data_IF_495420327037
#
_entry.id   IF_495420327037
#
_cell.length_a   1.000
_cell.length_b   1.000
_cell.length_c   1.000
_cell.angle_alpha   90.00
_cell.angle_beta   90.00
_cell.angle_gamma   90.00
#
_symmetry.space_group_name_H-M   'P 1'
#
loop_
_entity.id
_entity.type
_entity.pdbx_description
1 polymer ?
#
# COMPACT_ATOMS: atom_id res chain seq x y z
N UNK A 1 -41.13 -31.59 12.73
CA UNK A 1 -40.64 -30.70 11.36
C UNK A 1 -40.32 -29.17 12.23
N UNK A 2 -39.60 -28.95 12.59
CA UNK A 2 -38.62 -27.98 13.36
C UNK A 2 -37.89 -27.02 11.86
N UNK A 3 -38.56 -25.64 11.95
CA UNK A 3 -38.13 -25.27 10.74
C UNK A 3 -36.63 -24.40 11.05
N UNK A 4 -35.38 -25.04 10.33
CA UNK A 4 -34.27 -24.42 10.78
C UNK A 4 -34.64 -23.13 10.43
N UNK A 5 -33.94 -21.88 11.02
CA UNK A 5 -33.68 -20.64 10.91
C UNK A 5 -32.75 -20.28 9.62
N UNK A 6 -33.80 -19.22 8.70
CA UNK A 6 -32.60 -18.97 7.59
C UNK A 6 -31.46 -17.92 8.00
N UNK A 7 -30.56 -18.22 7.78
CA UNK A 7 -28.80 -17.68 8.32
C UNK A 7 -29.40 -16.48 6.56
N UNK A 8 -29.57 -15.01 7.07
CA UNK A 8 -28.94 -14.16 6.30
C UNK A 8 -27.64 -14.34 6.13
N UNK A 9 -27.73 -14.02 4.52
CA UNK A 9 -26.38 -14.10 4.04
C UNK A 9 -25.76 -13.06 4.32
N UNK A 10 -24.57 -13.24 5.20
CA UNK A 10 -23.52 -12.23 4.23
C UNK A 10 -23.49 -11.13 3.36
N UNK A 11 -23.71 -11.46 2.59
CA UNK A 11 -23.95 -10.56 0.79
C UNK A 11 -24.93 -9.60 1.16
N UNK A 12 -25.88 -9.22 2.32
CA UNK A 12 -26.47 -8.16 2.16
C UNK A 12 -25.88 -6.77 2.84
N UNK A 13 -24.87 -7.33 3.70
CA UNK A 13 -23.65 -6.62 4.42
C UNK A 13 -22.30 -5.66 3.49
N UNK A 14 -21.83 -6.39 2.82
CA UNK A 14 -21.44 -6.36 1.66
C UNK A 14 -21.42 -5.15 0.49
N UNK A 15 -22.63 -5.04 0.32
CA UNK A 15 -23.36 -4.11 -1.09
C UNK A 15 -23.00 -2.51 -0.30
N UNK A 16 -23.32 -2.62 1.16
CA UNK A 16 -23.07 -1.15 1.36
C UNK A 16 -22.01 -0.52 1.84
N UNK A 17 -20.51 -1.49 1.87
CA UNK A 17 -19.36 -0.81 1.94
C UNK A 17 -18.37 -0.40 0.69
N UNK A 18 -19.02 -1.03 -0.26
CA UNK A 18 -18.89 -0.57 -1.92
C UNK A 18 -19.24 0.61 -2.08
N UNK A 19 -20.50 0.56 -2.13
CA UNK A 19 -20.91 2.18 -2.47
C UNK A 19 -20.62 3.51 -1.85
N UNK A 20 -19.71 3.54 -0.99
CA UNK A 20 -19.12 5.16 0.03
C UNK A 20 -17.71 5.26 -0.65
N UNK A 21 -17.13 4.38 -1.44
CA UNK A 21 -15.41 4.55 -1.89
C UNK A 21 -15.76 5.18 -3.25
N UNK A 22 -16.37 4.80 -3.86
CA UNK A 22 -16.89 5.44 -5.94
C UNK A 22 -16.70 6.83 -5.76
N UNK A 23 -16.94 7.85 -4.83
CA UNK A 23 -17.70 9.27 -4.85
C UNK A 23 -16.65 10.25 -4.93
N UNK A 24 -14.99 9.98 -4.64
CA UNK A 24 -14.50 11.36 -4.69
C UNK A 24 -13.29 11.74 -5.25
N UNK A 25 -13.47 11.27 -6.39
CA UNK A 25 -12.22 11.38 -7.47
C UNK A 25 -12.95 11.31 -8.99
N UNK A 26 -13.55 13.14 -9.02
CA UNK A 26 -13.33 12.88 -10.26
C UNK A 26 -14.29 14.55 -10.41
N UNK A 27 -13.32 15.41 -10.25
CA UNK A 27 -13.62 16.91 -11.04
C UNK A 27 -11.82 18.06 -11.14
N UNK A 28 -12.12 18.24 -12.21
CA UNK A 28 -11.24 18.61 -12.44
C UNK A 28 -9.91 18.54 -13.68
N UNK A 29 -10.47 19.24 -14.91
CA UNK A 29 -9.15 20.06 -15.85
C UNK A 29 -10.10 20.00 -16.81
N UNK A 30 -10.86 20.78 -17.34
CA UNK A 30 -11.03 20.95 -18.67
C UNK A 30 -11.05 22.60 -18.49
N UNK A 31 -9.81 23.05 -19.73
CA UNK A 31 -9.45 24.53 -19.88
C UNK A 31 -8.18 25.06 -20.81
N UNK A 32 -9.26 24.82 -22.08
CA UNK A 32 -8.66 25.68 -23.41
C UNK A 32 -7.14 25.52 -24.08
N UNK A 33 -7.66 24.90 -25.33
CA UNK A 33 -6.16 25.49 -26.15
C UNK A 33 -6.84 26.77 -26.83
N UNK A 34 -6.50 27.58 -26.83
CA UNK A 34 -6.31 28.96 -27.68
C UNK A 34 -4.92 29.02 -28.77
N UNK A 35 -5.73 28.53 -29.68
CA UNK A 35 -4.26 28.87 -30.83
C UNK A 35 -3.72 30.09 -31.14
N UNK A 36 -2.69 30.78 -31.41
CA UNK A 36 -2.59 31.88 -32.37
C UNK A 36 -1.35 31.19 -33.41
N UNK A 37 -1.63 31.43 -34.44
CA UNK A 37 -0.65 31.70 -35.97
C UNK A 37 -0.57 32.53 -36.23
N UNK A 38 0.82 32.96 -36.66
CA UNK A 38 1.75 34.04 -37.40
C UNK A 38 2.93 33.90 -37.86
N UNK A 39 3.41 33.97 -38.44
CA UNK A 39 3.63 34.32 -39.80
C UNK A 39 4.98 35.19 -40.06
N UNK A 40 5.62 35.23 -41.01
CA UNK A 40 6.63 36.21 -41.58
C UNK A 40 8.42 35.92 -40.98
N UNK A 41 8.82 35.31 -42.33
CA UNK A 41 9.73 35.64 -43.61
C UNK A 41 11.34 36.26 -42.54
N UNK A 42 12.23 35.60 -43.04
CA UNK A 42 13.92 35.99 -43.59
C UNK A 42 14.24 37.38 -42.92
N UNK A 43 15.56 36.87 -42.67
CA UNK A 43 16.77 37.42 -43.25
C UNK A 43 18.27 36.99 -42.92
N UNK A 44 19.02 36.20 -43.75
CA UNK A 44 20.36 35.78 -43.57
C UNK A 44 21.21 36.91 -43.16
N UNK A 45 22.28 36.31 -42.44
CA UNK A 45 23.20 36.95 -42.07
C UNK A 45 24.22 35.95 -41.39
N UNK A 46 25.39 36.03 -42.26
CA UNK A 46 26.50 34.97 -41.90
C UNK A 46 27.18 36.00 -41.19
N UNK A 47 27.95 35.48 -40.41
CA UNK A 47 28.85 35.54 -39.53
C UNK A 47 29.82 34.56 -38.99
N UNK A 48 31.36 34.40 -39.07
CA UNK A 48 31.86 33.52 -39.13
C UNK A 48 32.16 33.88 -37.57
N UNK A 49 32.43 33.22 -36.52
CA UNK A 49 32.92 33.78 -35.34
C UNK A 49 34.16 32.61 -35.44
N UNK A 50 35.33 32.32 -35.15
CA UNK A 50 36.71 31.50 -34.98
C UNK A 50 36.13 30.75 -33.85
N UNK A 51 36.66 29.42 -34.07
CA UNK A 51 36.92 28.67 -32.81
C UNK A 51 38.00 28.58 -31.90
N UNK A 52 37.51 29.15 -30.62
CA UNK A 52 38.22 29.04 -29.61
C UNK A 52 37.57 28.06 -28.78
N UNK A 53 38.97 27.07 -28.82
CA UNK A 53 38.90 25.35 -28.13
C UNK A 53 39.17 26.09 -27.04
N UNK A 54 37.81 25.93 -26.20
CA UNK A 54 38.02 26.24 -24.65
C UNK A 54 37.54 24.79 -24.37
N UNK A 55 38.48 23.64 -24.17
CA UNK A 55 37.85 22.33 -23.09
C UNK A 55 37.58 23.07 -22.19
N UNK A 56 36.69 23.39 -21.61
CA UNK A 56 35.96 23.28 -20.12
C UNK A 56 36.07 21.91 -19.43
N UNK A 57 36.65 21.81 -18.61
CA UNK A 57 37.26 20.54 -18.13
C UNK A 57 36.03 20.52 -17.21
N UNK A 58 34.58 19.87 -17.25
CA UNK A 58 33.37 19.88 -16.14
C UNK A 58 34.11 19.03 -15.26
N UNK A 59 33.50 20.15 -13.88
CA UNK A 59 33.88 19.56 -12.47
C UNK A 59 33.30 18.14 -12.82
N UNK A 60 34.40 17.10 -12.33
CA UNK A 60 33.88 16.21 -11.70
C UNK A 60 32.71 15.91 -11.00
N UNK A 61 31.42 15.32 -11.67
CA UNK A 61 29.88 14.52 -10.93
C UNK A 61 30.81 14.30 -9.91
N UNK A 62 29.34 14.82 -8.65
CA UNK A 62 29.14 14.35 -7.48
C UNK A 62 29.25 13.40 -7.04
N UNK A 63 29.87 12.24 -6.60
CA UNK A 63 29.67 10.74 -5.92
C UNK A 63 28.20 10.55 -5.93
N UNK A 64 27.21 9.38 -6.13
CA UNK A 64 25.75 9.54 -5.48
C UNK A 64 26.07 8.78 -3.84
N UNK A 65 25.23 9.23 -3.64
CA UNK A 65 24.60 8.73 -2.05
C UNK A 65 24.95 7.18 -2.06
N UNK A 66 24.79 6.18 -2.57
CA UNK A 66 24.70 4.88 -2.67
C UNK A 66 24.63 4.63 -4.23
N UNK A 67 25.28 3.55 -5.07
CA UNK A 67 25.49 2.98 -6.00
C UNK A 67 24.26 2.14 -6.42
N UNK A 68 23.04 1.97 -5.55
CA UNK A 68 22.23 1.47 -5.50
C UNK A 68 20.93 1.30 -6.74
N UNK A 69 20.95 0.32 -7.45
CA UNK A 69 20.08 0.60 -9.01
C UNK A 69 18.72 -0.22 -8.65
N UNK A 70 18.12 0.49 -9.80
CA UNK A 70 16.67 -0.74 -9.93
C UNK A 70 16.93 -2.34 -9.66
N UNK A 71 15.91 -2.95 -8.47
CA UNK A 71 15.97 -4.29 -8.12
C UNK A 71 16.87 -4.29 -6.72
N UNK A 72 17.63 -3.49 -6.65
CA UNK A 72 18.52 -3.14 -4.86
C UNK A 72 17.39 -3.21 -3.76
N UNK A 73 17.66 -3.94 -2.93
CA UNK A 73 16.87 -3.43 -1.90
C UNK A 73 17.59 -3.07 -0.33
N UNK A 74 17.58 -2.08 0.01
CA UNK A 74 17.56 -1.53 0.83
C UNK A 74 17.72 -1.46 2.36
N UNK A 75 18.58 -1.86 3.24
CA UNK A 75 18.12 -1.56 5.35
C UNK A 75 18.77 -0.23 5.39
N UNK A 76 17.86 0.01 6.86
CA UNK A 76 18.72 1.24 7.54
C UNK A 76 18.05 0.95 9.34
N UNK A 77 18.86 1.32 9.86
CA UNK A 77 18.17 1.36 11.29
C UNK A 77 17.12 2.57 11.60
N UNK A 78 15.97 2.54 12.48
CA UNK A 78 15.65 4.02 12.80
C UNK A 78 15.74 4.12 14.24
N UNK A 79 16.30 5.44 14.33
CA UNK A 79 16.38 5.53 16.00
C UNK A 79 15.28 6.14 16.79
N UNK A 80 15.38 5.97 17.91
CA UNK A 80 14.18 6.46 18.94
C UNK A 80 13.55 7.87 18.05
N UNK A 81 14.09 9.28 17.76
CA UNK A 81 14.22 10.12 17.23
C UNK A 81 13.24 10.11 15.91
N UNK A 82 13.33 9.16 15.23
CA UNK A 82 13.20 8.72 14.07
C UNK A 82 13.98 9.03 12.35
N UNK A 83 15.49 8.99 13.52
CA UNK A 83 16.47 9.51 12.25
C UNK A 83 16.58 7.92 11.71
N UNK A 84 17.47 8.03 10.46
CA UNK A 84 18.18 7.13 9.82
C UNK A 84 19.37 6.82 9.74
N UNK A 85 19.86 5.43 10.06
CA UNK A 85 21.28 5.05 10.37
C UNK A 85 21.84 3.83 10.03
N UNK A 86 22.86 3.52 9.45
CA UNK A 86 23.19 2.52 8.73
C UNK A 86 22.66 1.66 7.49
N UNK A 87 22.35 3.49 7.10
CA UNK A 87 21.89 2.70 4.90
C UNK A 87 23.06 1.61 4.46
N UNK A 88 22.07 0.71 3.82
CA UNK A 88 22.95 -0.30 3.34
C UNK A 88 22.00 -0.84 2.51
N UNK A 89 22.75 -1.18 1.29
CA UNK A 89 21.78 -2.64 0.13
C UNK A 89 22.14 -3.59 1.04
N UNK A 90 21.16 -4.83 0.98
CA UNK A 90 21.14 -6.36 1.16
C UNK A 90 20.40 -7.10 -0.17
N UNK A 91 20.96 -8.57 0.13
CA UNK A 91 20.08 -9.28 -0.38
C UNK A 91 18.71 -8.87 -0.46
N UNK A 92 17.61 -9.25 -1.34
CA UNK A 92 15.94 -8.98 -1.05
C UNK A 92 15.29 -10.18 -0.55
N UNK A 93 16.38 -11.03 -0.54
CA UNK A 93 15.70 -12.27 0.50
C UNK A 93 16.02 -11.87 2.20
N UNK A 94 17.01 -11.10 2.42
CA UNK A 94 17.03 -10.54 3.42
C UNK A 94 16.48 -9.52 4.03
N UNK A 95 15.91 -8.83 5.17
CA UNK A 95 15.36 -8.03 5.91
C UNK A 95 15.63 -6.88 5.25
N UNK A 96 14.57 -6.25 4.86
CA UNK A 96 14.97 -4.86 3.55
C UNK A 96 13.74 -3.56 4.07
N UNK A 97 13.56 -2.72 3.97
CA UNK A 97 12.73 -1.88 3.89
C UNK A 97 12.31 -0.76 2.99
N UNK A 98 12.93 -1.08 1.63
CA UNK A 98 12.95 -0.42 0.29
C UNK A 98 13.36 -1.29 0.11
N UNK A 99 12.42 -1.53 -1.97
CA UNK A 99 13.35 -1.92 -3.15
C UNK A 99 13.11 -0.96 -3.85
N UNK A 100 14.48 -0.53 -4.61
CA UNK A 100 14.58 0.61 -5.80
C UNK A 100 14.05 -0.04 -6.77
N UNK A 101 13.25 0.76 -7.56
CA UNK A 101 12.35 0.73 -8.69
C UNK A 101 13.43 1.40 -10.13
N UNK A 102 13.66 2.91 -9.42
CA UNK A 102 14.45 3.48 -10.39
C UNK A 102 15.29 4.45 -9.80
N UNK A 103 16.84 5.12 -10.54
CA UNK A 103 17.24 6.26 -9.82
C UNK A 103 17.57 7.32 -10.73
N UNK A 104 16.84 8.25 -10.20
CA UNK A 104 16.81 9.54 -11.35
C UNK A 104 18.00 10.57 -10.61
N UNK A 105 18.67 11.28 -11.40
CA UNK A 105 19.50 12.23 -11.50
C UNK A 105 18.40 14.11 -11.28
N UNK A 106 18.70 14.25 -10.72
CA UNK A 106 17.74 15.48 -10.32
C UNK A 106 18.22 16.57 -11.18
N UNK A 107 20.02 16.68 -11.34
CA UNK A 107 20.40 17.68 -12.13
C UNK A 107 20.09 17.63 -13.17
N UNK A 108 19.62 16.97 -13.80
CA UNK A 108 19.44 17.09 -16.02
C UNK A 108 18.25 18.10 -15.93
N UNK A 109 17.17 17.72 -14.83
CA UNK A 109 16.29 18.85 -15.36
C UNK A 109 16.62 19.97 -14.68
N UNK A 110 16.06 20.85 -16.12
CA UNK A 110 16.58 22.25 -16.05
C UNK A 110 16.11 23.26 -15.73
N UNK A 111 15.96 22.80 -13.98
CA UNK A 111 15.73 24.20 -13.03
C UNK A 111 16.76 24.85 -12.14
N UNK A 112 16.15 25.80 -11.31
CA UNK A 112 17.17 26.31 -10.19
C UNK A 112 16.64 25.39 -9.00
N UNK A 113 16.19 24.57 -9.10
CA UNK A 113 15.52 23.76 -7.60
C UNK A 113 16.58 23.18 -7.64
N UNK A 114 17.16 22.25 -8.28
CA UNK A 114 18.12 21.16 -8.02
C UNK A 114 19.81 21.48 -8.79
N UNK A 115 19.48 23.24 -9.26
CA UNK A 115 21.08 23.65 -9.12
C UNK A 115 22.09 23.33 -8.21
N UNK A 116 23.31 23.83 -8.59
CA UNK A 116 24.46 23.69 -7.53
C UNK A 116 24.27 24.04 -5.83
N UNK A 117 23.62 25.08 -5.92
CA UNK A 117 23.42 26.38 -4.59
C UNK A 117 21.95 25.95 -4.28
N UNK A 118 21.04 24.57 -4.53
CA UNK A 118 19.95 24.22 -4.21
C UNK A 118 19.85 23.60 -2.90
N UNK A 119 19.26 24.25 -2.26
CA UNK A 119 18.56 24.12 -0.84
C UNK A 119 17.72 22.67 -0.75
N UNK A 120 18.11 21.35 0.09
CA UNK A 120 17.53 20.31 -0.46
C UNK A 120 16.06 20.06 -0.34
N UNK A 121 15.14 19.60 -0.85
CA UNK A 121 14.04 20.38 -0.96
C UNK A 121 12.99 19.49 0.57
N UNK A 122 11.75 20.34 0.47
CA UNK A 122 11.14 20.23 2.11
C UNK A 122 10.17 18.93 2.09
N UNK A 123 9.63 18.35 2.90
CA UNK A 123 8.88 16.90 3.02
C UNK A 123 7.90 16.82 2.27
N UNK A 124 7.25 17.98 1.39
CA UNK A 124 6.30 18.66 0.87
C UNK A 124 6.16 18.45 -0.57
N UNK A 125 7.62 19.17 -1.07
CA UNK A 125 7.79 18.57 -2.10
C UNK A 125 8.49 17.08 -2.67
N UNK A 126 9.22 16.64 -1.70
CA UNK A 126 9.82 15.17 -2.25
C UNK A 126 8.58 14.68 -2.11
N UNK A 127 7.28 14.96 -1.65
CA UNK A 127 5.97 13.94 -1.80
C UNK A 127 5.62 14.07 -3.57
N UNK A 128 5.47 15.66 -3.71
CA UNK A 128 5.22 15.53 -5.24
C UNK A 128 6.50 15.26 -6.24
N UNK A 129 7.69 15.29 -5.74
CA UNK A 129 8.96 14.80 -6.29
C UNK A 129 8.28 13.18 -6.97
N UNK A 130 7.90 12.45 -5.58
CA UNK A 130 7.64 10.67 -5.53
C UNK A 130 6.19 11.20 -6.67
N UNK A 131 5.85 11.78 -6.32
CA UNK A 131 4.33 11.47 -7.47
C UNK A 131 4.28 11.92 -8.65
N UNK A 132 5.51 12.68 -9.39
CA UNK A 132 6.31 13.39 -10.85
C UNK A 132 6.89 12.20 -11.30
N UNK A 133 7.71 11.79 -10.56
CA UNK A 133 8.76 11.10 -10.94
C UNK A 133 8.56 9.53 -10.98
N UNK A 134 8.37 9.02 -9.63
CA UNK A 134 8.71 7.64 -9.29
C UNK A 134 7.50 6.95 -9.32
N UNK A 135 6.01 7.28 -9.37
CA UNK A 135 5.12 6.19 -9.37
C UNK A 135 4.69 6.15 -10.58
N UNK A 136 4.84 6.51 -12.08
CA UNK A 136 4.97 5.59 -13.23
C UNK A 136 6.30 5.01 -13.43
N UNK A 137 7.30 5.11 -12.77
CA UNK A 137 8.43 4.83 -12.83
C UNK A 137 8.41 3.44 -12.50
N UNK A 138 7.86 3.31 -10.89
CA UNK A 138 7.57 2.24 -10.44
C UNK A 138 6.56 1.28 -10.95
N UNK A 139 5.42 1.92 -11.54
CA UNK A 139 4.56 0.58 -12.03
C UNK A 139 5.36 0.23 -13.47
N UNK A 140 5.94 0.75 -14.27
CA UNK A 140 6.97 0.34 -15.40
C UNK A 140 8.18 -0.80 -14.61
N UNK A 141 8.41 -0.76 -13.23
CA UNK A 141 9.26 -1.73 -13.52
C UNK A 141 8.63 -2.34 -12.60
N UNK A 142 7.42 -3.04 -11.91
CA UNK A 142 6.46 -3.92 -11.93
C UNK A 142 5.58 -4.72 -13.03
N UNK A 143 6.38 -4.48 -14.00
CA UNK A 143 5.48 -4.61 -14.87
C UNK A 143 3.67 -4.39 -15.26
N UNK A 144 3.63 -3.39 -14.22
CA UNK A 144 2.12 -2.94 -13.98
C UNK A 144 1.56 -3.55 -13.06
N UNK A 145 2.07 -4.68 -12.26
CA UNK A 145 1.97 -5.40 -11.18
C UNK A 145 2.12 -5.11 -10.05
N UNK A 146 1.23 -3.79 -9.72
CA UNK A 146 1.14 -3.26 -8.60
C UNK A 146 -0.64 -2.54 -8.18
N UNK A 147 -0.64 -3.05 -6.85
CA UNK A 147 -1.93 -2.87 -6.25
C UNK A 147 -1.81 -1.33 -5.24
N UNK A 148 -2.42 -0.30 -5.91
CA UNK A 148 -2.58 0.86 -5.33
C UNK A 148 -3.27 0.89 -3.72
N UNK A 149 -4.16 -0.11 -3.35
CA UNK A 149 -4.97 -0.44 -2.39
C UNK A 149 -3.60 -1.13 -1.78
N UNK A 150 -3.14 -1.84 -1.70
CA UNK A 150 -2.10 -3.02 -1.41
C UNK A 150 -1.23 -2.61 -0.11
N UNK A 151 -0.14 -3.53 0.09
CA UNK A 151 0.54 -3.05 1.75
C UNK A 151 1.64 -2.12 1.07
N UNK A 152 1.96 -2.03 -0.33
CA UNK A 152 3.19 -1.21 -0.68
C UNK A 152 3.06 -0.26 -1.27
N UNK A 153 3.70 0.98 -0.89
CA UNK A 153 3.54 2.07 -1.27
C UNK A 153 5.03 2.47 -2.18
N UNK A 154 4.23 3.29 -3.13
CA UNK A 154 5.33 4.15 -3.90
C UNK A 154 6.07 5.18 -2.83
N UNK A 155 7.93 5.07 -2.66
CA UNK A 155 8.31 5.85 -2.15
C UNK A 155 9.59 6.20 -2.57
N UNK A 156 9.94 7.61 -2.35
CA UNK A 156 11.14 8.01 -2.80
C UNK A 156 12.35 8.50 -1.57
N UNK A 157 13.53 8.58 -2.20
CA UNK A 157 14.57 8.71 -0.95
C UNK A 157 15.62 9.82 -1.69
N UNK A 158 15.70 10.95 -0.96
CA UNK A 158 17.03 12.11 -1.58
C UNK A 158 17.62 11.29 -0.82
N UNK A 159 19.45 12.29 -1.22
CA UNK A 159 20.34 11.72 -0.49
C UNK A 159 20.49 12.92 1.32
N UNK A 160 21.18 12.24 1.59
CA UNK A 160 21.25 13.06 3.06
C UNK A 160 21.79 14.72 3.09
N UNK A 161 21.30 15.37 3.83
CA UNK A 161 21.98 16.72 3.69
C UNK A 161 23.23 16.99 3.28
N UNK A 162 24.01 16.44 3.87
CA UNK A 162 25.59 16.24 3.71
C UNK A 162 26.03 16.04 2.01
N UNK A 163 25.26 15.03 1.81
CA UNK A 163 25.70 14.69 0.66
C UNK A 163 24.90 15.85 -1.10
N UNK A 164 24.04 16.13 -0.49
CA UNK A 164 22.88 17.21 -0.95
C UNK A 164 23.92 18.42 -1.11
N UNK A 165 24.39 18.50 0.17
CA UNK A 165 25.25 19.43 0.03
C UNK A 165 27.11 19.82 -0.75
N UNK A 166 26.86 18.51 -1.25
CA UNK A 166 28.54 18.47 -2.02
C UNK A 166 27.39 18.23 -3.40
N UNK A 167 26.56 18.73 -4.03
CA UNK A 167 26.02 18.27 -5.19
C UNK A 167 25.56 17.34 -5.53
N UNK A 168 25.55 15.66 -4.67
CA UNK A 168 24.52 14.31 -4.91
C UNK A 168 23.13 15.30 -5.17
N UNK A 169 22.61 15.04 -6.19
CA UNK A 169 20.80 15.45 -7.24
C UNK A 169 20.35 13.74 -7.06
N UNK A 170 20.70 12.88 -6.49
CA UNK A 170 20.26 11.33 -6.57
C UNK A 170 19.27 11.01 -5.78
N UNK A 171 17.79 10.70 -6.91
CA UNK A 171 16.05 10.46 -6.28
C UNK A 171 16.49 8.84 -6.31
N UNK A 172 16.38 8.30 -5.45
CA UNK A 172 16.13 6.83 -5.56
C UNK A 172 14.21 6.50 -5.31
N UNK A 173 13.26 5.86 -6.78
CA UNK A 173 12.46 5.75 -6.26
C UNK A 173 12.12 4.35 -6.17
N UNK A 174 11.04 3.70 -5.49
CA UNK A 174 11.05 2.49 -5.22
C UNK A 174 9.88 2.29 -4.44
N UNK A 175 9.87 1.13 -3.62
CA UNK A 175 8.52 0.62 -3.06
C UNK A 175 9.07 0.28 -1.69
N UNK A 176 7.98 0.15 -0.31
CA UNK A 176 8.47 0.38 0.73
C UNK A 176 6.92 -0.16 1.72
N UNK A 177 6.56 -0.96 2.26
CA UNK A 177 5.71 -0.54 3.27
C UNK A 177 5.66 0.25 4.71
N UNK A 178 4.81 0.47 5.06
CA UNK A 178 4.71 1.59 6.15
C UNK A 178 3.46 1.18 7.64
N UNK A 179 3.99 1.33 8.73
CA UNK A 179 3.17 1.41 9.61
C UNK A 179 2.08 2.78 9.45
N UNK A 180 0.72 2.48 10.58
CA UNK A 180 -0.30 3.89 10.41
C UNK A 180 0.49 4.87 11.09
N UNK A 181 1.81 5.17 11.24
CA UNK A 181 2.61 6.52 11.72
C UNK A 181 3.35 7.05 10.48
N UNK A 182 3.37 6.34 8.54
CA UNK A 182 4.46 6.46 8.21
C UNK A 182 5.61 6.06 8.24
N UNK A 183 6.28 5.01 9.24
CA UNK A 183 7.63 4.33 9.70
C UNK A 183 7.61 3.42 8.67
N UNK A 184 8.63 3.18 7.74
CA UNK A 184 9.01 2.32 6.82
C UNK A 184 9.13 0.85 7.99
N UNK A 185 8.74 -0.67 7.19
CA UNK A 185 8.66 -1.38 8.00
C UNK A 185 9.41 -2.34 7.42
N UNK A 186 10.10 -3.35 7.71
CA UNK A 186 10.83 -5.00 7.29
C UNK A 186 10.18 -5.64 6.42
N UNK A 187 10.53 -5.52 5.31
CA UNK A 187 9.89 -6.86 4.33
C UNK A 187 11.09 -7.74 3.77
N UNK A 188 10.28 -9.03 3.05
CA UNK A 188 11.49 -9.61 2.57
C UNK A 188 10.87 -10.28 1.21
N UNK A 189 11.80 -10.44 0.61
CA UNK A 189 11.77 -10.94 -1.23
C UNK A 189 11.47 -9.55 -2.07
N UNK A 190 11.20 -9.73 -3.38
CA UNK A 190 10.99 -8.84 -4.20
C UNK A 190 9.48 -9.02 -4.06
N UNK A 191 9.13 -7.73 -4.43
CA UNK A 191 7.59 -6.50 -4.56
C UNK A 191 6.89 -7.30 -5.63
N UNK A 192 7.58 -7.59 -6.56
CA UNK A 192 6.59 -8.40 -8.09
C UNK A 192 6.26 -9.59 -7.80
N UNK A 193 7.28 -10.53 -6.87
CA UNK A 193 6.82 -11.79 -6.51
C UNK A 193 6.23 -11.75 -5.11
N UNK A 194 5.89 -10.90 -4.62
CA UNK A 194 5.24 -10.90 -3.19
C UNK A 194 3.85 -11.06 -3.11
N UNK A 195 3.00 -11.42 -2.23
CA UNK A 195 1.37 -10.83 -1.99
C UNK A 195 1.31 -9.50 -1.88
N UNK A 196 0.52 -8.45 -2.06
CA UNK A 196 0.39 -7.32 -2.20
C UNK A 196 -0.74 -6.79 -1.45
N UNK A 197 -1.57 -7.64 -0.95
CA UNK A 197 -2.50 -7.80 -0.21
C UNK A 197 -2.23 -7.34 1.68
N UNK A 198 -2.95 -6.04 1.61
CA UNK A 198 -2.45 -5.63 3.51
C UNK A 198 -3.64 -6.60 4.47
N UNK A 199 -2.76 -7.41 4.73
CA UNK A 199 -3.12 -8.47 5.83
C UNK A 199 -2.45 -8.57 7.16
N UNK A 200 -3.80 -8.93 7.82
CA UNK A 200 -3.44 -9.13 9.60
C UNK A 200 -3.46 -10.30 9.72
N UNK A 201 -2.67 -10.95 11.00
CA UNK A 201 -2.40 -12.13 11.17
C UNK A 201 -3.56 -12.72 11.85
N UNK A 202 -3.88 -14.16 11.52
CA UNK A 202 -4.34 -14.82 12.58
C UNK A 202 -4.34 -14.69 14.66
N UNK A 203 -5.27 -13.84 14.78
CA UNK A 203 -5.21 -13.88 16.16
C UNK A 203 -5.19 -12.07 16.56
N UNK A 204 -4.88 -11.67 15.19
CA UNK A 204 -5.12 -9.64 15.40
C UNK A 204 -6.30 -9.90 15.42
N UNK A 205 -6.45 -8.86 16.64
CA UNK A 205 -7.81 -7.81 16.80
C UNK A 205 -7.71 -6.31 15.74
N UNK A 206 -8.62 -5.85 15.21
CA UNK A 206 -8.58 -4.82 14.04
C UNK A 206 -9.82 -3.95 14.94
N UNK A 207 -9.31 -2.49 15.17
CA UNK A 207 -10.23 -1.61 15.18
C UNK A 207 -10.50 -0.90 14.01
N UNK A 208 -11.52 -0.52 13.54
CA UNK A 208 -11.61 0.27 12.34
C UNK A 208 -12.13 1.91 12.17
N UNK A 209 -11.36 2.50 11.96
CA UNK A 209 -10.86 4.23 12.29
C UNK A 209 -12.31 4.97 11.74
N UNK A 210 -12.32 5.94 11.96
CA UNK A 210 -13.28 6.94 11.63
C UNK A 210 -13.35 7.19 9.71
N UNK A 211 -11.93 6.99 9.22
CA UNK A 211 -11.57 6.66 7.81
C UNK A 211 -12.29 5.25 7.14
N UNK A 212 -12.58 4.58 7.88
CA UNK A 212 -12.79 2.92 7.42
C UNK A 212 -11.34 2.14 7.49
N UNK A 213 -10.34 2.78 7.92
CA UNK A 213 -9.01 2.15 7.70
C UNK A 213 -9.01 1.13 9.20
N UNK A 214 -8.64 -0.11 8.70
CA UNK A 214 -8.21 -1.04 10.21
C UNK A 214 -6.79 -0.68 10.80
N UNK A 215 -7.06 -0.91 12.01
CA UNK A 215 -5.86 -0.90 12.62
C UNK A 215 -5.37 -1.96 14.01
N UNK A 216 -4.29 -2.85 13.97
CA UNK A 216 -4.22 -3.34 14.74
C UNK A 216 -4.13 -3.24 16.03
N UNK A 217 -4.79 -3.67 17.32
CA UNK A 217 -5.04 -3.47 18.62
C UNK A 217 -4.82 -4.61 19.39
N UNK A 218 -4.89 -4.37 20.41
CA UNK A 218 -4.81 -5.82 21.62
C UNK A 218 -6.34 -5.84 21.91
N UNK A 219 -6.77 -7.05 21.89
CA UNK A 219 -8.08 -7.67 21.53
C UNK A 219 -8.59 -7.19 22.88
N UNK A 220 -8.13 -7.16 24.27
CA UNK A 220 -8.40 -6.65 25.23
C UNK A 220 -9.21 -5.31 25.15
N UNK A 221 -8.72 -4.43 23.82
CA UNK A 221 -9.52 -3.20 23.46
C UNK A 221 -10.97 -3.36 22.98
N UNK A 222 -11.38 -2.02 22.46
CA UNK A 222 -12.91 -2.30 21.70
C UNK A 222 -12.44 -2.45 20.40
N UNK A 223 -12.32 -3.38 19.24
CA UNK A 223 -12.49 -3.64 18.09
C UNK A 223 -13.27 -4.04 17.14
N UNK A 224 -13.77 -4.40 16.02
CA UNK A 224 -14.46 -4.67 15.33
C UNK A 224 -14.24 -6.12 14.29
N UNK A 225 -13.10 -5.93 14.62
CA UNK A 225 -12.82 -7.98 13.71
C UNK A 225 -11.76 -8.28 14.53
N UNK A 226 -12.03 -9.98 14.88
CA UNK A 226 -10.40 -10.73 15.19
C UNK A 226 -10.48 -11.45 14.08
N UNK A 227 -8.81 -11.54 13.19
CA UNK A 227 -8.50 -12.61 12.07
C UNK A 227 -8.33 -13.72 12.78
N UNK A 228 -9.01 -14.81 11.81
CA UNK A 228 -9.25 -16.09 12.01
C UNK A 228 -8.11 -16.58 10.83
N UNK A 229 -7.71 -16.65 9.63
CA UNK A 229 -7.17 -16.69 8.51
C UNK A 229 -6.97 -15.67 7.45
N UNK A 230 -5.94 -16.19 6.80
CA UNK A 230 -5.49 -15.94 5.78
C UNK A 230 -5.99 -16.95 3.98
N UNK A 231 -6.71 -16.37 3.63
CA UNK A 231 -7.11 -16.91 2.36
C UNK A 231 -6.84 -16.84 1.27
N UNK A 232 -6.03 -17.80 0.86
CA UNK A 232 -5.34 -17.33 -0.52
C UNK A 232 -6.25 -17.92 -1.55
N UNK A 233 -6.54 -16.74 -2.77
CA UNK A 233 -7.64 -17.40 -3.44
C UNK A 233 -6.69 -17.28 -4.65
N UNK A 234 -5.91 -17.04 -4.97
CA UNK A 234 -5.08 -17.41 -6.36
C UNK A 234 -4.45 -18.40 -6.42
N UNK A 235 -4.65 -19.22 -5.26
CA UNK A 235 -4.41 -20.66 -5.16
C UNK A 235 -5.53 -21.44 -5.59
N UNK A 236 -6.68 -21.12 -5.58
CA UNK A 236 -7.63 -21.80 -5.96
C UNK A 236 -8.04 -21.45 -7.27
N UNK A 237 -7.59 -20.50 -7.60
CA UNK A 237 -8.04 -19.87 -8.95
C UNK A 237 -6.84 -19.20 -9.97
N UNK A 238 -6.05 -20.16 -10.57
CA UNK A 238 -4.93 -20.01 -11.09
C UNK A 238 -4.66 -19.72 -12.16
N UNK A 239 -5.70 -19.57 -12.91
CA UNK A 239 -5.93 -19.37 -14.56
C UNK A 239 -6.51 -17.74 -14.86
N UNK A 240 -6.68 -17.30 -13.59
CA UNK A 240 -7.15 -15.54 -13.37
C UNK A 240 -7.89 -15.11 -12.81
N UNK A 241 -8.30 -14.20 -12.68
CA UNK A 241 -9.57 -13.41 -12.45
C UNK A 241 -10.96 -14.13 -12.17
N UNK A 242 -11.76 -14.50 -11.04
CA UNK A 242 -12.51 -15.87 -11.24
C UNK A 242 -13.91 -14.30 -10.97
N UNK A 243 -15.34 -15.39 -11.62
CA UNK A 243 -16.12 -14.62 -11.44
C UNK A 243 -16.42 -14.23 -9.79
N UNK A 244 -17.34 -13.43 -9.96
CA UNK A 244 -17.60 -12.42 -8.29
C UNK A 244 -18.54 -13.61 -7.71
N UNK A 245 -19.41 -14.43 -7.87
CA UNK A 245 -19.95 -15.53 -7.19
C UNK A 245 -19.15 -16.73 -6.86
N UNK A 246 -18.89 -16.97 -8.12
CA UNK A 246 -17.33 -17.87 -7.18
C UNK A 246 -16.56 -18.04 -6.27
N UNK A 247 -16.08 -16.65 -6.81
CA UNK A 247 -15.43 -15.82 -5.19
C UNK A 247 -15.99 -16.03 -4.35
N UNK A 248 -16.84 -15.65 -4.32
CA UNK A 248 -17.83 -15.12 -2.80
C UNK A 248 -18.38 -16.81 -2.43
N UNK A 249 -18.41 -17.79 -3.16
CA UNK A 249 -18.80 -18.96 -2.66
C UNK A 249 -17.75 -19.44 -2.13
N UNK A 250 -16.36 -19.68 -3.07
CA UNK A 250 -14.87 -19.91 -1.91
C UNK A 250 -14.69 -19.45 -1.03
N UNK A 251 -14.70 -18.07 -0.62
CA UNK A 251 -14.35 -17.38 0.31
C UNK A 251 -15.55 -18.05 1.46
N UNK A 252 -16.99 -18.02 1.20
CA UNK A 252 -18.04 -18.43 2.36
C UNK A 252 -17.67 -19.53 2.73
N UNK A 253 -17.17 -20.52 2.09
CA UNK A 253 -16.92 -21.65 2.21
C UNK A 253 -16.18 -22.35 3.25
N UNK A 254 -14.59 -21.86 2.81
CA UNK A 254 -13.48 -21.38 3.28
C UNK A 254 -13.40 -21.02 4.54
N UNK A 255 -14.33 -19.69 4.65
CA UNK A 255 -13.79 -19.04 6.08
C UNK A 255 -14.91 -19.41 7.19
N UNK A 256 -15.95 -19.81 6.75
CA UNK A 256 -16.93 -20.55 7.64
C UNK A 256 -16.03 -21.91 8.43
N UNK A 257 -15.37 -22.42 7.32
CA UNK A 257 -14.62 -23.89 7.87
C UNK A 257 -13.78 -23.18 8.62
N UNK A 258 -12.62 -22.43 8.63
CA UNK A 258 -12.09 -21.90 9.00
C UNK A 258 -12.47 -21.20 10.52
N UNK A 259 -13.65 -20.06 10.45
CA UNK A 259 -14.14 -19.99 11.53
C UNK A 259 -14.59 -20.82 12.64
N UNK A 260 -15.03 -21.72 12.22
CA UNK A 260 -15.51 -23.03 12.98
C UNK A 260 -13.98 -23.67 13.62
N UNK A 261 -13.06 -24.13 13.06
CA UNK A 261 -11.83 -24.78 13.33
C UNK A 261 -11.15 -23.63 14.42
N UNK A 262 -11.21 -22.42 14.16
CA UNK A 262 -10.65 -21.35 15.19
C UNK A 262 -11.12 -21.77 16.49
N UNK A 263 -12.47 -21.29 16.49
CA UNK A 263 -13.08 -21.84 17.96
C UNK A 263 -13.63 -23.11 18.51
N UNK A 264 -13.35 -23.94 17.88
CA UNK A 264 -13.31 -25.44 18.35
C UNK A 264 -14.47 -26.16 17.70
N UNK A 265 -15.25 -25.09 16.87
CA UNK A 265 -16.64 -26.30 16.14
C UNK A 265 -17.65 -25.40 16.04
N UNK A 266 -18.65 -25.77 15.35
CA UNK A 266 -19.86 -24.68 14.98
C UNK A 266 -20.40 -24.63 16.16
N UNK A 267 -20.84 -25.35 17.34
CA UNK A 267 -21.78 -24.41 18.71
C UNK A 267 -20.60 -23.47 19.21
N UNK A 268 -19.59 -23.63 19.43
CA UNK A 268 -18.30 -22.42 19.85
C UNK A 268 -18.73 -20.94 18.82
N UNK A 269 -18.90 -21.48 17.50
CA UNK A 269 -18.71 -20.23 16.60
C UNK A 269 -20.57 -19.61 16.37
N UNK A 270 -21.56 -20.59 17.49
CA UNK A 270 -22.98 -20.37 17.60
C UNK A 270 -23.08 -19.36 18.94
N UNK A 271 -22.50 -19.91 19.50
CA UNK A 271 -22.69 -19.38 21.47
C UNK A 271 -21.62 -17.66 21.24
N UNK A 272 -20.68 -17.71 20.50
CA UNK A 272 -20.21 -16.33 20.46
C UNK A 272 -20.84 -15.20 19.57
N UNK A 273 -21.87 -15.85 18.99
CA UNK A 273 -23.06 -14.76 17.99
C UNK A 273 -21.91 -14.08 16.88
N UNK A 274 -20.52 -14.03 17.20
CA UNK A 274 -20.04 -13.80 16.07
C UNK A 274 -20.33 -14.08 14.47
N UNK A 275 -19.88 -13.90 13.60
CA UNK A 275 -19.92 -14.50 11.90
C UNK A 275 -18.92 -14.24 11.43
N UNK A 276 -18.68 -15.20 10.46
CA UNK A 276 -17.41 -14.80 9.60
C UNK A 276 -17.13 -13.78 8.30
N UNK A 277 -16.57 -13.53 8.13
CA UNK A 277 -16.58 -12.09 7.57
C UNK A 277 -15.37 -12.21 6.44
N UNK A 278 -15.62 -11.69 5.65
CA UNK A 278 -13.81 -11.46 3.96
C UNK A 278 -14.53 -10.62 3.57
N UNK A 279 -12.87 -9.98 3.14
CA UNK A 279 -12.98 -9.32 2.34
C UNK A 279 -13.10 -9.35 0.94
N UNK A 280 -13.16 -8.45 -0.45
CA UNK A 280 -13.39 -8.80 -1.32
C UNK A 280 -12.23 -8.22 -2.29
N UNK A 281 -11.60 -9.12 -3.64
CA UNK A 281 -10.66 -8.43 -4.08
C UNK A 281 -11.38 -7.97 -5.56
N UNK A 282 -10.84 -6.91 -6.08
CA UNK A 282 -10.98 -6.41 -7.31
C UNK A 282 -10.57 -6.49 -8.44
N UNK A 283 -10.28 -6.99 -9.46
CA UNK A 283 -10.00 -7.26 -10.46
C UNK A 283 -8.62 -6.58 -10.77
N UNK A 284 -8.63 -5.18 -10.27
CA UNK A 284 -7.60 -4.11 -10.91
C UNK A 284 -6.88 -4.54 -9.20
N UNK A 285 -7.08 -5.02 -8.25
CA UNK A 285 -6.32 -5.01 -6.86
C UNK A 285 -5.59 -6.81 -7.74
N UNK A 286 -6.51 -7.62 -8.13
CA UNK A 286 -6.17 -9.19 -8.30
C UNK A 286 -4.75 -9.16 -9.36
N UNK A 287 -4.80 -8.39 -10.28
CA UNK A 287 -3.94 -8.06 -11.36
C UNK A 287 -2.63 -7.29 -11.07
N UNK A 288 -3.12 -6.09 -9.98
CA UNK A 288 -2.09 -5.68 -9.15
C UNK A 288 -1.05 -6.78 -8.35
N UNK A 289 -1.53 -7.78 -8.12
CA UNK A 289 -0.60 -8.71 -7.64
C UNK A 289 -1.32 -9.35 -5.87
N UNK A 290 -2.64 -8.78 -5.67
CA UNK A 290 -3.08 -9.21 -4.26
C UNK A 290 -3.76 -10.19 -4.92
N UNK A 291 -3.69 -11.59 -4.18
CA UNK A 291 -4.03 -12.70 -4.44
C UNK A 291 -5.01 -13.52 -2.89
N UNK A 292 -4.44 -12.74 -2.02
CA UNK A 292 -5.54 -13.02 -0.56
C UNK A 292 -5.86 -12.19 0.06
N UNK A 293 -6.86 -12.28 0.94
CA UNK A 293 -7.83 -11.84 1.65
C UNK A 293 -7.56 -12.33 3.24
N UNK A 294 -8.12 -11.49 4.32
CA UNK A 294 -8.74 -11.92 5.70
C UNK A 294 -9.76 -12.71 5.85
N UNK A 295 -9.97 -13.74 6.31
CA UNK A 295 -11.03 -14.47 7.04
C UNK A 295 -10.94 -13.79 8.56
N UNK A 296 -11.88 -13.24 9.20
CA UNK A 296 -12.57 -12.94 9.88
C UNK A 296 -13.78 -12.79 10.85
N UNK A 297 -13.64 -12.72 12.58
CA UNK A 297 -15.24 -12.83 12.97
C UNK A 297 -15.14 -11.33 13.04
N UNK A 298 -16.65 -11.06 12.94
CA UNK A 298 -17.21 -9.54 13.53
C UNK A 298 -18.45 -10.19 13.54
N UNK A 299 -18.97 -9.12 14.35
CA UNK A 299 -20.67 -9.03 15.14
C UNK A 299 -20.84 -7.85 13.81
N UNK A 300 -22.05 -8.08 13.05
CA UNK A 300 -22.60 -7.38 12.25
C UNK A 300 -23.87 -6.66 13.04
N UNK A 301 -24.05 -5.23 12.60
CA UNK A 301 -25.15 -4.63 13.48
C UNK A 301 -26.82 -4.44 12.23
N UNK A 302 -27.49 -4.63 12.94
CA UNK A 302 -28.99 -3.89 12.12
C UNK A 302 -28.70 -3.02 11.30
N UNK A 303 -28.70 -2.70 10.26
CA UNK A 303 -28.38 -1.75 9.60
C UNK A 303 -27.24 -0.97 8.80
N UNK A 304 -26.24 -1.95 9.26
CA UNK A 304 -24.98 -1.85 8.42
C UNK A 304 -23.65 -1.66 9.72
N UNK A 305 -22.66 -1.75 9.43
CA UNK A 305 -20.80 -1.77 10.11
C UNK A 305 -21.12 -3.00 11.20
N UNK A 306 -20.27 -2.97 12.11
CA UNK A 306 -19.70 -3.67 12.90
C UNK A 306 -20.04 -3.29 14.43
N UNK A 307 -20.16 -3.62 15.34
CA UNK A 307 -20.45 -4.14 16.57
C UNK A 307 -19.01 -3.46 17.49
N UNK A 308 -18.46 -3.14 18.55
CA UNK A 308 -17.16 -3.43 18.93
C UNK A 308 -17.62 -4.37 19.82
N UNK A 309 -16.47 -5.23 19.41
CA UNK A 309 -15.89 -6.36 20.43
C UNK A 309 -14.92 -6.14 21.54
N UNK A 310 -15.17 -6.37 22.66
CA UNK A 310 -13.43 -6.63 23.63
C UNK A 310 -13.25 -8.15 24.00
N UNK A 311 -12.43 -8.52 24.18
CA UNK A 311 -11.91 -9.81 24.38
C UNK A 311 -11.75 -10.72 23.17
N UNK A 312 -11.03 -11.70 23.17
CA UNK A 312 -10.61 -12.68 21.70
C UNK A 312 -11.94 -13.56 21.93
N UNK A 313 -12.08 -14.02 20.98
CA UNK A 313 -13.42 -15.16 20.64
C UNK A 313 -12.74 -16.68 20.66
N UNK A 314 -11.18 -16.79 20.80
CA UNK A 314 -10.58 -18.00 21.46
C UNK A 314 -10.91 -18.31 22.68
N UNK A 315 -10.83 -17.13 23.94
CA UNK A 315 -11.46 -16.90 25.05
C UNK A 315 -13.21 -17.65 25.34
N UNK A 316 -13.50 -17.97 24.60
CA UNK A 316 -14.83 -18.60 24.68
C UNK A 316 -15.72 -17.28 25.32
N UNK A 317 -17.18 -17.37 24.65
CA UNK A 317 -18.53 -16.89 25.21
C UNK A 317 -18.23 -15.61 26.83
N UNK A 318 -17.58 -16.31 27.51
CA UNK A 318 -17.72 -15.68 28.59
C UNK A 318 -16.58 -14.80 28.70
N UNK A 319 -15.46 -14.63 27.88
CA UNK A 319 -14.64 -14.02 27.77
C UNK A 319 -14.60 -12.26 26.71
N UNK A 320 -16.03 -12.83 25.98
CA UNK A 320 -16.76 -11.89 25.11
C UNK A 320 -17.27 -10.70 25.53
N UNK A 321 -17.29 -9.49 25.21
CA UNK A 321 -18.24 -8.51 25.30
C UNK A 321 -18.53 -7.92 23.81
N UNK A 322 -19.83 -7.52 23.08
CA UNK A 322 -20.67 -6.80 22.20
C UNK A 322 -21.18 -5.71 22.62
N UNK A 323 -20.69 -4.56 22.66
CA UNK A 323 -20.89 -3.38 22.95
C UNK A 323 -21.39 -2.93 24.15
N UNK A 324 -20.11 -3.47 25.08
CA UNK A 324 -20.09 -3.77 26.51
C UNK A 324 -20.80 -4.78 27.40
N UNK A 325 -21.65 -5.41 26.44
CA UNK A 325 -22.78 -6.61 27.05
C UNK A 325 -22.15 -7.67 26.80
N UNK A 326 -22.42 -8.91 26.80
CA UNK A 326 -22.26 -10.44 27.33
C UNK A 326 -22.89 -10.80 25.67
N UNK A 327 -22.29 -11.81 25.14
CA UNK A 327 -23.68 -12.17 24.16
C UNK A 327 -24.34 -12.63 24.37
N UNK A 328 -25.71 -12.33 23.41
CA UNK A 328 -26.77 -12.61 23.95
C UNK A 328 -27.27 -14.16 23.42
N UNK A 329 -28.06 -14.72 24.71
CA UNK A 329 -28.28 -15.88 24.36
C UNK A 329 -29.31 -16.48 22.79
#
# INVERSE_FOLDING_TARGET
MKKSPAWRSAVAVQIVLIAAIAAAVFMGIYGVISSHKSGGEDTTAAQQHKSGDTSETAAPKPEPFTAAAAGACLTWDIAQDGSATGFKEVPCSEQHRFEVSKTEDLSVYPTSEFGPDATRPALTRQHQLRDELCESATVGYLHGKWDPNGKYDVASILPPQSAWDRGDRTLLCGLQTTDDHGVPQLTTGNVEASEQANLAKPGECLAIDDKQVPHVVDCAKPHQMETVSVIDVGKQFPDGYPDGKDMDKFLSDTCTAATEDYLGGEEQLYQSTLQPFWGSITEASWNGGTKSVNCSLVHAREGGGFSAITGSATGGRQALSIDGKPPEE
#
